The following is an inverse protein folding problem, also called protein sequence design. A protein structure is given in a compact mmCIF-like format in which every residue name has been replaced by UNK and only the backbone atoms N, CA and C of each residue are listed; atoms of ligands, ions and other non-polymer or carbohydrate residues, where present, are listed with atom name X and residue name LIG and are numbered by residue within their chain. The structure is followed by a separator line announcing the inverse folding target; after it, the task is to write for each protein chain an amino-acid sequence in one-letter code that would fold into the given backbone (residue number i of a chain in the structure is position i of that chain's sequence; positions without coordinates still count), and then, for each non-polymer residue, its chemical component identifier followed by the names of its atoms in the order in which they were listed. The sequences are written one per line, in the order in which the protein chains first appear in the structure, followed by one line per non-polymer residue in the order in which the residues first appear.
data_IF_065296859269
#
_entry.id   IF_065296859269
#
_cell.length_a   1.000
_cell.length_b   1.000
_cell.length_c   1.000
_cell.angle_alpha   90.00
_cell.angle_beta   90.00
_cell.angle_gamma   90.00
#
_symmetry.space_group_name_H-M   'P 1'
#
loop_
_entity.id
_entity.type
_entity.pdbx_description
1 polymer ?
#
# COMPACT_ATOMS: atom_id res chain seq x y z
N UNK A 1 50.38 -8.05 13.97
CA UNK A 1 48.80 -8.27 14.35
C UNK A 1 48.06 -7.42 14.51
N UNK A 2 47.25 -6.60 13.47
CA UNK A 2 46.11 -6.14 13.48
C UNK A 2 45.45 -5.94 12.29
N UNK A 3 44.64 -6.83 11.63
CA UNK A 3 43.83 -7.10 10.62
C UNK A 3 43.02 -7.82 10.04
N UNK A 4 42.46 -8.19 11.23
CA UNK A 4 41.35 -9.57 10.97
C UNK A 4 39.74 -9.47 11.87
N UNK A 5 39.62 -7.99 12.93
CA UNK A 5 38.73 -7.97 13.32
C UNK A 5 37.39 -6.74 12.83
N UNK A 6 37.46 -6.03 11.53
CA UNK A 6 36.65 -5.18 11.38
C UNK A 6 35.68 -5.93 10.03
N UNK A 7 35.85 -6.93 9.44
CA UNK A 7 34.96 -7.11 8.46
C UNK A 7 33.71 -7.85 8.93
N UNK A 8 33.36 -8.44 10.29
CA UNK A 8 32.35 -9.20 11.24
C UNK A 8 31.24 -8.01 11.53
N UNK A 9 31.87 -6.72 12.30
CA UNK A 9 30.48 -6.31 12.65
C UNK A 9 30.00 -5.54 11.72
N UNK A 10 30.64 -5.57 10.39
CA UNK A 10 29.84 -4.47 9.37
C UNK A 10 28.82 -5.35 8.66
N UNK A 11 29.19 -7.18 8.62
CA UNK A 11 28.10 -8.01 7.44
C UNK A 11 26.86 -7.85 8.57
N UNK A 12 27.59 -7.95 9.79
CA UNK A 12 26.09 -8.43 10.78
C UNK A 12 25.10 -6.78 10.85
N UNK A 13 25.61 -5.15 10.91
CA UNK A 13 24.99 -3.98 10.23
C UNK A 13 24.19 -4.16 8.55
N UNK A 14 24.84 -4.69 7.94
CA UNK A 14 24.33 -5.15 6.52
C UNK A 14 23.18 -6.09 6.89
N UNK A 15 23.44 -6.71 7.43
CA UNK A 15 22.22 -8.04 7.93
C UNK A 15 20.84 -7.66 8.62
N UNK A 16 20.80 -6.68 9.61
CA UNK A 16 20.21 -6.28 10.13
C UNK A 16 19.99 -5.32 9.31
N UNK A 17 20.05 -4.53 8.20
CA UNK A 17 19.43 -3.94 8.00
C UNK A 17 18.43 -4.56 6.54
N UNK A 18 19.00 -5.33 5.98
CA UNK A 18 18.70 -6.19 4.52
C UNK A 18 17.51 -6.83 5.64
N UNK A 19 17.20 -7.69 6.78
CA UNK A 19 16.09 -8.22 7.65
C UNK A 19 15.25 -7.02 7.88
N UNK A 20 15.09 -5.58 8.05
CA UNK A 20 14.36 -4.22 8.90
C UNK A 20 13.47 -4.28 7.35
N UNK A 21 14.74 -4.29 5.91
CA UNK A 21 13.94 -4.06 5.10
C UNK A 21 13.03 -4.71 3.78
N UNK A 22 13.24 -6.40 4.77
CA UNK A 22 12.14 -7.77 3.77
C UNK A 22 11.39 -7.46 5.09
N UNK A 23 11.51 -7.54 6.02
CA UNK A 23 10.45 -7.15 7.24
C UNK A 23 9.27 -6.05 6.93
N UNK A 24 9.64 -5.13 6.61
CA UNK A 24 8.99 -3.96 6.17
C UNK A 24 8.05 -4.16 4.71
N UNK A 25 8.95 -4.91 3.55
CA UNK A 25 8.40 -5.30 2.37
C UNK A 25 6.88 -6.46 2.68
N UNK A 26 7.48 -7.23 3.87
CA UNK A 26 6.93 -8.26 4.40
C UNK A 26 5.41 -7.28 5.20
N UNK A 27 5.48 -6.74 6.05
CA UNK A 27 4.16 -5.80 6.12
C UNK A 27 3.64 -5.04 5.25
N UNK A 28 4.02 -4.88 4.06
CA UNK A 28 2.97 -4.12 2.84
C UNK A 28 2.32 -5.28 2.18
N UNK A 29 2.73 -6.63 2.26
CA UNK A 29 1.87 -7.74 1.43
C UNK A 29 1.17 -8.52 2.32
N UNK A 30 1.15 -8.24 3.87
CA UNK A 30 0.18 -8.90 4.88
C UNK A 30 -1.21 -7.74 4.64
N UNK A 31 -1.00 -7.04 4.49
CA UNK A 31 -2.09 -5.51 4.31
C UNK A 31 -3.53 -6.53 3.29
N UNK A 32 -2.87 -7.20 2.10
CA UNK A 32 -3.29 -8.06 1.10
C UNK A 32 -4.46 -8.67 1.14
N UNK A 33 -4.34 -9.44 2.84
CA UNK A 33 -4.61 -11.17 2.50
C UNK A 33 -5.81 -11.50 3.49
N UNK A 34 -6.65 -9.99 3.98
CA UNK A 34 -7.65 -10.61 4.83
C UNK A 34 -9.09 -9.82 4.24
N UNK A 35 -9.57 -9.75 3.07
CA UNK A 35 -10.81 -9.74 3.26
C UNK A 35 -11.57 -10.49 2.73
N UNK A 36 -12.08 -11.21 3.60
CA UNK A 36 -13.11 -12.42 3.33
C UNK A 36 -14.66 -11.36 3.70
N UNK A 37 -15.42 -10.88 3.40
CA UNK A 37 -16.96 -10.76 3.38
C UNK A 37 -17.20 -10.47 2.00
N UNK A 38 -18.09 -11.26 1.18
CA UNK A 38 -18.32 -11.20 -0.42
C UNK A 38 -20.00 -10.77 -0.72
N UNK A 39 -20.73 -11.09 0.72
CA UNK A 39 -21.78 -11.50 0.99
C UNK A 39 -22.82 -10.11 0.98
N UNK A 40 -22.28 -9.09 1.17
CA UNK A 40 -22.75 -7.78 1.63
C UNK A 40 -23.06 -7.64 3.00
N UNK A 41 -23.50 -8.64 3.66
CA UNK A 41 -24.23 -8.33 4.98
C UNK A 41 -23.04 -8.17 6.21
N UNK A 42 -22.82 -7.27 6.96
CA UNK A 42 -21.72 -7.48 8.25
C UNK A 42 -22.14 -8.60 9.10
N UNK A 43 -21.15 -8.48 9.76
CA UNK A 43 -20.77 -9.35 10.74
C UNK A 43 -21.68 -9.83 12.21
N UNK A 44 -22.65 -8.00 12.29
CA UNK A 44 -23.34 -7.77 12.88
C UNK A 44 -24.73 -7.86 12.57
N UNK A 45 -24.90 -8.32 11.18
CA UNK A 45 -26.28 -8.44 10.61
C UNK A 45 -26.99 -7.49 10.65
N UNK A 46 -26.20 -6.05 10.20
CA UNK A 46 -26.58 -4.86 9.76
C UNK A 46 -25.75 -5.02 8.13
N UNK A 47 -26.59 -4.06 7.55
CA UNK A 47 -26.12 -3.67 5.99
C UNK A 47 -24.66 -3.31 5.68
N UNK A 48 -23.91 -4.39 5.07
CA UNK A 48 -21.90 -3.84 5.02
C UNK A 48 -21.72 -2.71 3.89
N UNK A 49 -20.75 -2.79 4.71
CA UNK A 49 -20.32 -0.98 3.93
C UNK A 49 -20.37 -1.03 2.60
N UNK A 50 -20.50 -2.20 1.81
CA UNK A 50 -20.60 -2.07 0.41
C UNK A 50 -22.02 -2.33 -0.42
N UNK A 51 -23.11 -2.17 0.79
CA UNK A 51 -24.67 -3.33 0.67
C UNK A 51 -25.14 -2.59 -0.76
N UNK A 52 -24.99 -1.18 -0.67
CA UNK A 52 -25.79 0.09 -1.74
C UNK A 52 -25.09 -0.24 -2.51
N UNK A 53 -23.66 -0.25 -3.33
CA UNK A 53 -23.12 -0.74 -4.31
C UNK A 53 -23.41 -2.20 -5.18
N UNK A 54 -23.26 -3.02 -4.63
CA UNK A 54 -24.08 -4.16 -4.43
C UNK A 54 -25.58 -4.66 -4.96
N UNK A 55 -26.26 -3.78 -4.06
CA UNK A 55 -27.85 -3.40 -4.93
C UNK A 55 -27.50 -2.80 -6.01
N UNK A 56 -27.36 -1.59 -6.18
CA UNK A 56 -27.21 -1.05 -7.33
C UNK A 56 -26.66 -1.99 -8.74
N UNK A 57 -25.16 -2.96 -8.39
CA UNK A 57 -24.91 -3.91 -9.67
C UNK A 57 -26.01 -5.01 -9.50
N UNK A 58 -26.64 -5.54 -8.77
CA UNK A 58 -27.80 -6.69 -8.21
C UNK A 58 -28.81 -6.55 -9.51
N UNK A 59 -29.50 -5.24 -9.10
CA UNK A 59 -30.39 -4.40 -9.91
C UNK A 59 -30.05 -4.19 -11.68
N UNK A 60 -28.91 -3.72 -11.86
CA UNK A 60 -28.58 -3.70 -13.19
C UNK A 60 -28.35 -5.17 -13.99
N UNK A 61 -27.96 -5.76 -13.41
CA UNK A 61 -27.62 -7.41 -13.49
C UNK A 61 -29.04 -8.11 -13.81
N UNK A 62 -30.16 -8.02 -13.18
CA UNK A 62 -31.47 -8.40 -13.54
C UNK A 62 -32.22 -7.83 -14.78
N UNK A 63 -32.10 -6.77 -15.07
CA UNK A 63 -32.14 -6.28 -16.07
C UNK A 63 -31.38 -5.81 -17.57
N UNK A 64 -30.08 -6.45 -17.30
CA UNK A 64 -29.21 -6.42 -18.46
C UNK A 64 -29.43 -7.62 -19.00
N UNK A 65 -29.24 -7.12 -20.29
CA UNK A 65 -28.87 -8.89 -21.40
C UNK A 65 -27.67 -9.73 -21.49
N UNK A 66 -26.40 -8.46 -21.29
CA UNK A 66 -25.29 -8.58 -21.47
C UNK A 66 -24.00 -8.57 -20.33
N UNK A 67 -23.59 -9.47 -19.03
CA UNK A 67 -23.11 -8.94 -18.16
C UNK A 67 -22.26 -7.68 -18.48
N UNK A 68 -21.53 -7.47 -19.35
CA UNK A 68 -20.54 -6.47 -19.84
C UNK A 68 -21.74 -4.90 -19.75
N UNK A 69 -23.08 -4.79 -19.90
CA UNK A 69 -23.27 -3.67 -19.88
C UNK A 69 -23.07 -3.40 -18.48
N UNK A 70 -23.49 -3.85 -17.47
CA UNK A 70 -23.48 -3.72 -16.12
C UNK A 70 -21.73 -3.83 -15.44
N UNK A 71 -20.80 -3.45 -16.39
CA UNK A 71 -19.46 -3.47 -15.99
C UNK A 71 -18.66 -2.44 -15.14
N UNK A 72 -19.09 -1.51 -15.45
CA UNK A 72 -18.70 -0.01 -14.04
C UNK A 72 -19.41 -0.42 -12.91
N UNK A 73 -20.62 -0.77 -12.86
CA UNK A 73 -20.78 -0.75 -11.36
C UNK A 73 -20.56 -2.35 -10.51
N UNK A 74 -20.29 -3.03 -11.76
CA UNK A 74 -19.21 -4.55 -10.92
C UNK A 74 -17.84 -3.67 -10.39
N UNK A 75 -16.93 -2.92 -11.04
CA UNK A 75 -16.19 -2.39 -10.51
C UNK A 75 -15.91 -1.88 -9.61
N UNK A 76 -16.95 -0.86 -9.71
CA UNK A 76 -17.60 -0.08 -8.19
C UNK A 76 -17.63 -0.77 -7.08
N UNK A 77 -18.25 -2.28 -7.11
CA UNK A 77 -18.44 -2.64 -5.92
C UNK A 77 -17.46 -3.42 -5.69
N UNK A 78 -16.71 -3.89 -6.52
CA UNK A 78 -14.96 -4.84 -6.44
C UNK A 78 -14.16 -3.71 -5.55
N UNK A 79 -13.91 -2.69 -6.06
CA UNK A 79 -13.50 -1.09 -5.58
C UNK A 79 -14.08 -0.99 -3.96
N UNK A 80 -14.95 -1.25 -3.67
CA UNK A 80 -15.49 -0.15 -2.68
C UNK A 80 -15.07 -2.37 -1.37
N UNK A 81 -15.07 -3.36 -2.40
CA UNK A 81 -14.37 -4.17 -1.19
C UNK A 81 -12.86 -4.30 -1.14
N UNK A 82 -12.14 -4.07 -2.23
CA UNK A 82 -10.64 -4.19 -1.98
C UNK A 82 -9.56 -3.36 -2.07
N UNK A 83 -10.46 -2.03 -2.31
CA UNK A 83 -9.93 -0.48 -1.96
C UNK A 83 -8.41 -0.74 -3.08
N UNK A 84 -8.68 -1.37 -4.24
CA UNK A 84 -7.31 -1.28 -4.60
C UNK A 84 -6.78 0.02 -5.57
N UNK A 85 -7.87 0.81 -6.28
CA UNK A 85 -7.66 1.76 -6.81
C UNK A 85 -6.93 2.74 -6.05
N UNK A 86 -7.79 2.88 -4.57
CA UNK A 86 -7.70 3.83 -3.30
C UNK A 86 -6.13 3.64 -2.91
N UNK A 87 -6.01 2.28 -2.32
CA UNK A 87 -4.43 1.80 -2.02
C UNK A 87 -3.13 2.69 -3.08
N UNK A 88 -3.61 2.23 -4.38
CA UNK A 88 -2.79 2.55 -5.31
C UNK A 88 -2.68 4.14 -5.64
N UNK A 89 -3.68 4.87 -5.14
CA UNK A 89 -3.69 6.23 -5.32
C UNK A 89 -3.07 6.54 -4.26
N UNK A 90 -2.70 6.29 -2.77
CA UNK A 90 -2.40 6.59 -1.67
C UNK A 90 -0.57 6.77 -1.91
N UNK A 91 0.10 5.31 -2.51
CA UNK A 91 1.01 4.79 -2.61
C UNK A 91 1.65 5.77 -3.37
N UNK A 92 0.87 6.21 -4.62
CA UNK A 92 1.35 7.03 -5.58
C UNK A 92 1.97 8.25 -4.60
N UNK A 93 0.86 8.75 -3.73
CA UNK A 93 1.52 10.21 -3.07
C UNK A 93 2.29 9.72 -2.18
N UNK A 94 2.25 8.89 -1.26
CA UNK A 94 3.40 8.93 -0.40
C UNK A 94 4.41 8.72 -0.97
N UNK A 95 4.66 7.91 -1.86
CA UNK A 95 6.32 7.91 -2.90
C UNK A 95 6.49 9.10 -3.22
N UNK A 96 5.69 10.16 -3.40
CA UNK A 96 6.17 10.92 -3.98
C UNK A 96 6.65 12.17 -2.90
N UNK A 97 5.59 12.49 -1.61
CA UNK A 97 6.48 13.05 -0.58
C UNK A 97 7.46 12.38 -0.03
N UNK A 98 7.60 11.18 -0.28
CA UNK A 98 8.80 10.36 0.45
C UNK A 98 10.20 11.44 -0.43
N UNK A 99 10.02 11.32 -1.80
CA UNK A 99 11.26 11.37 -2.87
C UNK A 99 11.29 13.08 -2.36
N UNK A 100 10.15 14.42 -2.33
CA UNK A 100 10.42 15.39 -1.37
C UNK A 100 11.38 15.70 -0.23
N UNK A 101 10.78 14.52 0.81
CA UNK A 101 11.54 14.86 1.62
C UNK A 101 12.87 14.05 1.61
N UNK A 102 13.11 13.40 1.05
CA UNK A 102 14.79 13.25 0.59
C UNK A 102 15.95 14.10 -0.18
N UNK A 103 14.73 14.59 -0.93
CA UNK A 103 15.59 15.39 -1.78
C UNK A 103 15.63 16.90 -0.71
N UNK A 104 14.92 17.25 -0.05
CA UNK A 104 15.17 18.43 0.97
C UNK A 104 16.27 17.95 1.60
N UNK A 105 16.36 16.33 2.43
CA UNK A 105 17.52 16.22 3.12
C UNK A 105 18.82 16.15 2.39
N UNK A 106 18.62 16.03 1.12
CA UNK A 106 20.37 16.07 0.22
C UNK A 106 20.52 17.24 0.17
N UNK A 107 19.83 18.22 -0.27
CA UNK A 107 20.06 19.85 -0.09
C UNK A 107 20.14 20.26 1.19
N UNK A 108 20.16 19.77 1.97
CA UNK A 108 20.57 20.46 3.80
C UNK A 108 21.86 19.88 4.28
N UNK A 109 22.08 18.77 3.49
CA UNK A 109 23.77 17.89 3.93
C UNK A 109 24.58 18.66 2.96
N UNK A 110 23.98 19.30 1.57
CA UNK A 110 25.07 19.96 0.86
C UNK A 110 25.50 21.11 1.61
N UNK A 111 24.84 21.97 2.04
CA UNK A 111 24.91 23.65 2.61
C UNK A 111 26.21 23.59 4.01
N UNK A 112 26.63 22.49 3.95
CA UNK A 112 27.57 22.50 5.44
C UNK A 112 28.81 22.68 5.10
N UNK A 113 29.65 22.85 4.37
CA UNK A 113 31.11 23.10 3.53
C UNK A 113 31.16 24.31 2.99
N UNK A 114 30.88 25.54 4.09
CA UNK A 114 32.69 26.86 4.08
C UNK A 114 32.34 27.72 4.79
N UNK A 115 33.92 27.76 5.36
CA UNK A 115 34.12 28.99 6.16
C UNK A 115 33.59 30.25 6.46
N UNK A 116 34.15 30.00 8.32
CA UNK A 116 34.81 31.49 8.58
C UNK A 116 36.20 31.27 8.97
N UNK A 117 36.79 31.89 8.28
CA UNK A 117 38.20 32.80 8.24
C UNK A 117 38.53 33.92 9.87
#
# INVERSE_FOLDING_TARGET
MECDKVKDENLESFRATAITALEREREEREVEKEVKMASGWGITGNKGRCYDFWMDFSECMSQCRQPKDCGLLREDYFECLNHSKEFQRRNRVYKEEQRQLRAAAEKAKGGGVDVHH
#
